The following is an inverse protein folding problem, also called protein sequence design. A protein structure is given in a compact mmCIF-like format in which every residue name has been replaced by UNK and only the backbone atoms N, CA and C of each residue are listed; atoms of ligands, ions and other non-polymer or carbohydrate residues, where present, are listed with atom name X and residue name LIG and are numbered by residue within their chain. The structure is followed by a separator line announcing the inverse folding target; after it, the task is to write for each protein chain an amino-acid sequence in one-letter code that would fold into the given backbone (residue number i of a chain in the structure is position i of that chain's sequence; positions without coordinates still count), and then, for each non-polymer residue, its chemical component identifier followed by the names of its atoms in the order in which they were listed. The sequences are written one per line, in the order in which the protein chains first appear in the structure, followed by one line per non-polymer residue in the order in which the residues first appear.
data_IF_466497119575
#
_entry.id   IF_466497119575
#
_cell.length_a   1.000
_cell.length_b   1.000
_cell.length_c   1.000
_cell.angle_alpha   90.00
_cell.angle_beta   90.00
_cell.angle_gamma   90.00
#
_symmetry.space_group_name_H-M   'P 1'
#
loop_
_entity.id
_entity.type
_entity.pdbx_description
1 polymer ?
#
# COMPACT_ATOMS: atom_id res chain seq x y z
N UNK A 1 -14.54 15.21 5.10
CA UNK A 1 -14.75 16.86 4.47
C UNK A 1 -14.51 17.86 5.42
N UNK A 2 -15.25 18.56 6.23
CA UNK A 2 -15.29 19.05 7.25
C UNK A 2 -13.65 19.53 7.98
N UNK A 3 -12.93 18.67 8.26
CA UNK A 3 -12.11 18.24 8.77
C UNK A 3 -10.34 18.81 7.53
N UNK A 4 -11.08 18.29 6.17
CA UNK A 4 -10.33 18.51 5.13
C UNK A 4 -10.14 19.74 5.03
N UNK A 5 -11.08 21.01 5.27
CA UNK A 5 -11.36 21.85 4.66
C UNK A 5 -10.87 23.14 5.87
N UNK A 6 -11.32 22.56 6.85
CA UNK A 6 -11.31 23.32 8.24
C UNK A 6 -9.02 23.34 8.02
N UNK A 7 -8.44 22.15 8.48
CA UNK A 7 -7.02 22.57 7.40
C UNK A 7 -6.73 23.13 6.84
N UNK A 8 -7.44 22.92 6.00
CA UNK A 8 -6.44 23.98 4.23
C UNK A 8 -7.64 25.17 4.47
N UNK A 9 -8.09 25.44 4.94
CA UNK A 9 -8.48 26.86 5.44
C UNK A 9 -7.10 27.87 6.58
N UNK A 10 -6.89 27.11 7.14
CA UNK A 10 -5.10 27.36 8.40
C UNK A 10 -3.88 27.09 7.39
N UNK A 11 -3.90 27.01 6.58
CA UNK A 11 -2.68 26.25 5.73
C UNK A 11 -1.79 24.97 6.05
N UNK A 12 -3.18 24.31 6.79
CA UNK A 12 -2.47 22.94 6.99
C UNK A 12 -3.10 21.64 5.90
N UNK A 13 -2.21 20.44 5.89
CA UNK A 13 -2.51 19.57 4.95
C UNK A 13 -4.02 18.63 5.06
N UNK A 14 -4.94 18.78 4.33
CA UNK A 14 -6.42 17.85 4.18
C UNK A 14 -6.09 17.02 4.33
N UNK A 15 -5.10 16.05 3.73
CA UNK A 15 -4.84 14.63 3.82
C UNK A 15 -4.62 14.19 4.99
N UNK A 16 -3.54 15.05 6.27
CA UNK A 16 -3.49 14.21 7.23
C UNK A 16 -4.56 14.52 8.44
N UNK A 17 -5.65 15.61 8.45
CA UNK A 17 -6.33 16.18 9.07
C UNK A 17 -7.44 15.32 8.85
N UNK A 18 -7.69 14.34 7.40
CA UNK A 18 -8.89 13.80 7.51
C UNK A 18 -8.11 12.02 8.15
N UNK A 19 -7.24 12.19 7.77
CA UNK A 19 -6.12 10.81 8.08
C UNK A 19 -6.71 10.39 9.94
N UNK A 20 -6.13 11.85 10.76
CA UNK A 20 -6.69 11.69 12.24
C UNK A 20 -7.65 11.95 12.37
N UNK A 21 -8.86 12.50 12.00
CA UNK A 21 -10.05 12.52 11.78
C UNK A 21 -10.85 10.98 12.28
N UNK A 22 -10.18 10.49 11.68
CA UNK A 22 -10.92 9.13 11.30
C UNK A 22 -10.22 8.29 12.06
N UNK A 23 -9.02 7.96 12.11
CA UNK A 23 -8.49 7.49 13.38
C UNK A 23 -8.97 8.01 14.82
N UNK A 24 -9.34 9.40 14.80
CA UNK A 24 -9.92 9.87 16.23
C UNK A 24 -11.60 8.85 16.49
N UNK A 25 -11.86 9.21 15.65
CA UNK A 25 -13.70 8.26 15.15
C UNK A 25 -13.48 7.14 15.78
N UNK A 26 -12.67 6.40 14.75
CA UNK A 26 -11.72 4.54 15.57
C UNK A 26 -11.72 4.12 16.56
N UNK A 27 -11.14 5.23 17.38
CA UNK A 27 -10.60 5.17 18.84
C UNK A 27 -11.63 5.65 19.75
N UNK A 28 -12.25 6.29 19.61
CA UNK A 28 -13.27 7.21 20.67
C UNK A 28 -14.48 6.51 20.61
N UNK A 29 -15.16 6.32 19.01
CA UNK A 29 -16.11 5.21 19.30
C UNK A 29 -16.39 4.17 18.28
N UNK A 30 -16.02 3.28 19.09
CA UNK A 30 -16.50 1.89 18.06
C UNK A 30 -17.59 1.00 17.68
N UNK A 31 -19.14 1.82 17.70
CA UNK A 31 -20.09 1.76 17.13
C UNK A 31 -19.98 2.53 16.27
N UNK A 32 -20.03 3.98 16.42
CA UNK A 32 -19.61 4.42 14.84
C UNK A 32 -19.24 4.29 13.93
N UNK A 33 -17.97 3.95 14.36
CA UNK A 33 -17.09 3.20 13.53
C UNK A 33 -17.52 2.02 12.79
N UNK A 34 -18.04 1.27 13.24
CA UNK A 34 -18.89 -0.08 12.73
C UNK A 34 -19.69 0.45 11.97
N UNK A 35 -20.66 1.44 11.93
CA UNK A 35 -21.63 1.86 11.35
C UNK A 35 -21.37 2.49 10.25
N UNK A 36 -20.85 3.40 9.89
CA UNK A 36 -20.08 3.77 9.12
C UNK A 36 -18.84 3.11 7.91
N UNK A 37 -18.36 2.15 8.35
CA UNK A 37 -17.52 1.40 7.83
C UNK A 37 -17.67 0.80 6.38
N UNK A 38 -18.62 -0.22 6.61
CA UNK A 38 -19.19 -0.58 5.52
C UNK A 38 -19.42 0.56 4.53
N UNK A 39 -20.08 1.71 4.78
CA UNK A 39 -20.29 2.50 3.45
C UNK A 39 -18.88 3.23 3.30
N UNK A 40 -18.13 3.45 4.14
CA UNK A 40 -17.03 4.49 3.75
C UNK A 40 -16.25 3.00 2.61
N UNK A 41 -16.05 2.37 2.98
CA UNK A 41 -15.24 0.68 2.17
C UNK A 41 -15.72 0.61 1.11
N UNK A 42 -16.84 0.45 0.86
CA UNK A 42 -17.73 0.63 -0.68
C UNK A 42 -17.47 1.45 -1.25
N UNK A 43 -17.69 2.84 -0.85
CA UNK A 43 -17.43 3.82 -1.18
C UNK A 43 -15.72 4.25 -1.84
N UNK A 44 -15.45 4.06 -0.67
CA UNK A 44 -13.22 3.86 -0.93
C UNK A 44 -13.06 2.69 -2.33
N UNK A 45 -13.44 1.61 -1.94
CA UNK A 45 -13.50 0.31 -3.12
C UNK A 45 -13.94 1.28 -4.38
N UNK A 46 -15.10 1.95 -4.71
CA UNK A 46 -15.79 2.34 -5.74
C UNK A 46 -14.91 3.59 -6.66
N UNK A 47 -14.41 3.89 -5.54
CA UNK A 47 -12.98 5.71 -5.97
C UNK A 47 -12.10 4.62 -6.50
N UNK A 48 -11.69 4.21 -5.36
CA UNK A 48 -10.38 3.08 -6.26
C UNK A 48 -10.15 2.23 -7.57
N UNK A 49 -11.48 2.23 -7.63
CA UNK A 49 -11.55 1.31 -9.28
C UNK A 49 -11.40 2.12 -10.39
N UNK A 50 -12.36 3.71 -9.76
CA UNK A 50 -12.32 4.51 -10.83
C UNK A 50 -11.01 5.54 -10.68
N UNK A 51 -10.47 5.50 -9.85
CA UNK A 51 -9.27 5.86 -10.06
C UNK A 51 -8.16 5.07 -10.75
N UNK A 52 -8.67 3.95 -10.72
CA UNK A 52 -7.62 2.55 -11.61
C UNK A 52 -8.33 3.00 -12.81
N UNK A 53 -9.38 3.12 -13.34
CA UNK A 53 -9.79 3.04 -14.69
C UNK A 53 -9.57 4.56 -15.23
N UNK A 54 -9.61 5.00 -14.94
CA UNK A 54 -8.55 6.70 -15.30
C UNK A 54 -7.63 6.61 -15.13
N UNK A 55 -6.61 6.04 -14.64
CA UNK A 55 -4.99 5.48 -14.49
C UNK A 55 -4.78 4.46 -15.97
N UNK A 56 -5.89 3.72 -16.17
CA UNK A 56 -5.48 2.79 -17.50
C UNK A 56 -5.62 3.71 -18.71
N UNK A 57 -7.23 4.12 -18.49
CA UNK A 57 -7.67 4.64 -19.72
C UNK A 57 -6.61 6.06 -20.25
N UNK A 58 -6.61 6.40 -19.58
CA UNK A 58 -6.05 8.19 -19.38
C UNK A 58 -4.56 8.43 -19.22
N UNK A 59 -4.22 8.21 -17.81
CA UNK A 59 -3.04 8.31 -17.53
C UNK A 59 -1.75 7.80 -18.03
N UNK A 60 -1.97 6.58 -18.57
CA UNK A 60 -1.27 5.18 -18.55
C UNK A 60 -0.45 5.11 -19.84
N UNK A 61 -1.68 6.09 -21.00
CA UNK A 61 -1.00 6.22 -22.21
C UNK A 61 -0.33 7.46 -23.17
N UNK A 62 -0.94 8.42 -21.91
CA UNK A 62 0.13 10.19 -21.61
C UNK A 62 1.34 9.93 -21.46
N UNK A 63 1.07 9.01 -20.24
CA UNK A 63 2.91 9.15 -19.50
C UNK A 63 3.74 8.22 -20.80
N UNK A 64 2.61 6.97 -21.67
CA UNK A 64 4.06 6.67 -22.46
C UNK A 64 4.77 7.33 -23.49
N UNK A 65 3.72 7.89 -23.70
CA UNK A 65 4.58 9.09 -24.97
C UNK A 65 5.95 9.71 -24.55
N UNK A 66 6.12 10.04 -23.17
CA UNK A 66 7.26 10.99 -22.68
C UNK A 66 8.30 9.38 -21.91
N UNK A 67 7.85 8.54 -22.07
CA UNK A 67 8.98 7.50 -21.59
C UNK A 67 9.59 6.91 -21.49
N UNK A 68 10.77 7.85 -21.42
CA UNK A 68 12.24 7.04 -22.09
C UNK A 68 12.84 5.66 -20.56
N UNK A 69 14.08 4.79 -21.95
CA UNK A 69 14.55 4.09 -21.29
C UNK A 69 15.23 4.12 -19.98
N UNK A 70 15.51 5.54 -19.16
CA UNK A 70 16.02 6.21 -18.31
C UNK A 70 15.10 6.16 -17.08
N UNK A 71 14.02 6.47 -17.56
CA UNK A 71 12.63 6.65 -16.88
C UNK A 71 12.07 5.70 -16.24
N UNK A 72 12.45 4.59 -17.10
CA UNK A 72 11.56 3.11 -17.02
C UNK A 72 12.89 2.42 -15.75
N UNK A 73 14.03 2.59 -16.17
CA UNK A 73 15.21 1.91 -15.10
C UNK A 73 15.04 2.68 -13.96
N UNK A 74 14.38 3.90 -13.60
CA UNK A 74 14.55 4.93 -12.95
C UNK A 74 13.16 4.14 -12.21
N UNK A 75 11.83 3.57 -12.75
CA UNK A 75 10.87 3.44 -11.95
C UNK A 75 10.93 2.36 -10.98
N UNK A 76 11.53 1.47 -11.94
CA UNK A 76 11.80 0.00 -11.21
C UNK A 76 12.78 0.12 -10.13
N UNK A 77 14.05 1.22 -9.72
CA UNK A 77 14.82 1.57 -8.84
C UNK A 77 13.75 2.22 -7.61
N UNK A 78 13.14 2.81 -7.78
CA UNK A 78 11.65 3.60 -7.38
C UNK A 78 10.84 2.61 -6.64
N UNK A 79 10.33 1.28 -7.14
CA UNK A 79 9.64 -0.02 -6.96
C UNK A 79 10.54 -0.81 -5.95
N UNK A 80 11.90 -0.85 -6.12
CA UNK A 80 12.70 -1.89 -5.73
C UNK A 80 13.36 -1.43 -4.64
N UNK A 81 14.48 -0.42 -4.57
CA UNK A 81 15.61 0.00 -3.96
C UNK A 81 14.61 1.29 -2.61
N UNK A 82 14.82 2.17 -3.00
CA UNK A 82 13.97 3.34 -2.50
C UNK A 82 12.64 3.03 -1.81
N UNK A 83 12.06 2.26 -1.96
CA UNK A 83 11.34 1.39 -1.35
C UNK A 83 11.46 0.06 -0.23
N UNK A 84 12.15 -0.83 -0.47
CA UNK A 84 12.74 -1.46 0.47
C UNK A 84 13.96 -1.14 1.35
N UNK A 85 14.69 0.42 0.81
CA UNK A 85 15.52 0.52 2.01
C UNK A 85 14.97 1.60 3.02
N UNK A 86 13.70 2.19 3.18
CA UNK A 86 13.38 2.75 3.93
C UNK A 86 12.44 2.01 5.48
N UNK A 87 11.79 0.73 4.65
CA UNK A 87 11.15 -0.20 5.43
C UNK A 87 12.36 -1.08 6.08
N UNK A 88 13.53 -1.25 5.61
CA UNK A 88 14.28 -1.93 6.35
C UNK A 88 15.07 -1.15 7.39
N UNK A 89 15.43 -0.21 7.19
CA UNK A 89 16.03 0.58 7.61
C UNK A 89 14.88 0.91 8.98
N UNK A 90 13.22 1.23 8.83
CA UNK A 90 12.46 1.48 10.07
C UNK A 90 12.79 -0.10 10.71
N UNK A 91 12.87 -1.00 10.22
CA UNK A 91 12.53 -2.40 11.04
C UNK A 91 14.25 -2.73 11.55
N UNK A 92 15.40 -1.64 11.45
CA UNK A 92 16.26 -2.15 12.31
C UNK A 92 16.01 -1.07 13.63
N UNK A 93 16.57 -2.78 14.69
CA UNK A 93 16.28 -2.85 15.82
C UNK A 93 14.75 -3.92 16.44
N UNK A 94 14.22 -4.35 15.08
CA UNK A 94 13.07 -5.09 15.67
C UNK A 94 13.35 -6.85 15.55
N UNK A 95 13.21 -7.78 16.72
CA UNK A 95 13.24 -8.67 17.27
C UNK A 95 12.89 -10.02 15.76
N UNK A 96 12.27 -9.44 14.77
CA UNK A 96 11.60 -9.82 13.17
C UNK A 96 12.83 -10.39 12.35
N UNK A 97 12.37 -11.60 12.19
CA UNK A 97 13.55 -12.17 11.18
C UNK A 97 13.61 -11.51 9.68
N UNK A 98 14.55 -11.63 8.96
CA UNK A 98 14.84 -11.18 7.82
C UNK A 98 13.99 -11.78 6.39
N UNK A 99 13.62 -12.54 6.68
CA UNK A 99 12.36 -13.10 5.88
C UNK A 99 11.30 -12.38 5.75
N UNK A 100 11.10 -11.97 7.33
CA UNK A 100 9.83 -11.42 7.37
C UNK A 100 9.85 -9.72 7.00
N UNK A 101 10.98 -9.35 7.16
CA UNK A 101 11.46 -7.89 7.26
C UNK A 101 11.21 -7.82 5.45
N UNK A 102 11.89 -8.56 4.82
CA UNK A 102 11.43 -8.23 3.09
C UNK A 102 10.47 -9.03 2.46
N UNK A 103 9.65 -9.58 3.45
CA UNK A 103 7.98 -9.86 3.36
C UNK A 103 7.63 -8.79 2.89
N UNK A 104 7.24 -7.78 4.76
CA UNK A 104 6.78 -6.62 4.51
C UNK A 104 7.12 -5.71 3.92
N UNK A 105 8.55 -5.28 3.09
CA UNK A 105 9.31 -4.47 2.51
C UNK A 105 8.12 -4.72 1.09
N UNK A 106 8.29 -6.00 0.70
CA UNK A 106 7.29 -6.38 -0.75
C UNK A 106 6.26 -6.08 -0.68
N UNK A 107 5.72 -6.11 0.29
CA UNK A 107 3.91 -6.36 0.23
C UNK A 107 2.86 -4.97 0.40
N UNK A 108 3.63 -3.81 0.43
CA UNK A 108 2.96 -2.30 0.22
C UNK A 108 2.82 -1.88 -0.61
N UNK A 109 1.77 -2.72 -1.88
CA UNK A 109 1.59 -2.19 -3.13
C UNK A 109 1.33 -0.64 -3.49
N UNK A 110 1.78 -0.07 -4.13
CA UNK A 110 1.45 1.25 -4.71
C UNK A 110 -0.18 1.36 -5.04
N UNK A 111 -0.83 2.29 -4.41
CA UNK A 111 -2.13 2.66 -4.05
C UNK A 111 -2.89 3.47 -5.31
N UNK A 112 -3.88 4.14 -4.87
CA UNK A 112 -4.80 5.21 -5.48
C UNK A 112 -3.71 6.93 -4.99
N UNK A 113 -3.26 6.41 -3.75
CA UNK A 113 -2.31 7.93 -3.13
C UNK A 113 -1.57 8.07 -3.97
N UNK A 114 -0.43 6.98 -4.77
CA UNK A 114 0.63 7.82 -5.67
C UNK A 114 -0.03 8.20 -6.82
N UNK A 115 -0.91 7.93 -6.95
CA UNK A 115 -1.43 8.68 -8.43
C UNK A 115 -1.80 10.10 -8.13
N UNK A 116 -2.87 9.86 -7.29
CA UNK A 116 -3.48 11.48 -6.44
C UNK A 116 -2.09 12.12 -6.27
N UNK A 117 -0.97 12.41 -5.46
CA UNK A 117 -0.18 12.80 -5.00
C UNK A 117 0.24 13.11 -6.44
N UNK A 118 0.91 12.19 -7.23
CA UNK A 118 1.75 12.89 -8.58
C UNK A 118 0.90 13.74 -9.54
N UNK A 119 -0.47 13.59 -9.08
CA UNK A 119 -1.30 14.68 -9.88
C UNK A 119 -1.20 16.45 -9.12
N UNK A 120 -1.65 15.85 -7.72
CA UNK A 120 -1.67 17.71 -6.64
C UNK A 120 -0.19 17.52 -6.64
N UNK A 121 0.44 17.29 -7.11
CA UNK A 121 2.03 17.93 -6.93
C UNK A 121 2.22 18.70 -8.44
N UNK A 122 1.54 18.09 -9.59
CA UNK A 122 1.83 18.68 -11.04
C UNK A 122 1.07 19.60 -11.31
N UNK A 123 0.00 19.33 -10.25
CA UNK A 123 -1.17 20.49 -10.64
C UNK A 123 -0.77 21.78 -9.78
N UNK A 124 -0.11 21.85 -8.28
CA UNK A 124 0.28 22.73 -7.36
C UNK A 124 1.94 23.20 -7.49
N UNK A 125 2.88 22.55 -7.99
CA UNK A 125 4.12 22.82 -8.41
C UNK A 125 4.32 23.04 -9.69
N UNK A 126 5.23 24.24 -9.92
CA UNK A 126 5.49 24.69 -11.44
C UNK A 126 7.23 24.04 -11.35
N UNK A 127 7.23 22.35 -11.59
CA UNK A 127 8.18 21.59 -11.75
C UNK A 127 8.96 21.62 -13.03
N UNK A 128 10.58 21.98 -13.43
CA UNK A 128 10.80 21.48 -14.58
C UNK A 128 10.75 19.81 -14.87
N UNK A 129 10.21 19.58 -16.08
CA UNK A 129 10.64 18.66 -16.41
C UNK A 129 9.28 17.17 -16.33
N UNK A 130 8.31 18.38 -15.66
CA UNK A 130 7.16 18.05 -15.77
C UNK A 130 6.21 16.44 -16.12
N UNK A 131 6.91 16.56 -17.65
CA UNK A 131 6.13 15.20 -18.38
C UNK A 131 7.28 13.97 -18.09
N UNK A 132 8.35 13.94 -17.57
CA UNK A 132 9.30 13.34 -17.00
C UNK A 132 9.26 12.75 -16.00
N UNK A 133 8.79 13.09 -15.01
CA UNK A 133 8.06 13.07 -13.64
C UNK A 133 6.94 12.61 -13.62
N UNK A 134 6.29 13.31 -14.41
CA UNK A 134 4.60 11.87 -14.46
C UNK A 134 4.86 10.91 -14.99
N UNK A 135 5.58 10.97 -16.53
CA UNK A 135 5.71 9.17 -16.84
C UNK A 135 6.24 8.48 -16.19
N UNK A 136 7.77 8.88 -15.75
CA UNK A 136 8.32 8.30 -14.39
C UNK A 136 7.49 7.47 -13.25
N UNK A 137 6.46 8.35 -12.55
CA UNK A 137 5.18 8.51 -11.80
C UNK A 137 4.12 7.18 -11.96
N UNK A 138 3.79 7.43 -13.34
CA UNK A 138 2.41 6.25 -13.62
C UNK A 138 3.44 4.98 -14.42
N UNK A 139 4.58 5.28 -15.03
CA UNK A 139 5.27 3.93 -15.07
C UNK A 139 5.38 3.24 -13.76
N UNK A 140 5.92 4.16 -12.48
CA UNK A 140 6.05 3.55 -11.54
C UNK A 140 4.58 2.53 -10.63
N UNK A 141 3.42 3.43 -10.63
CA UNK A 141 2.23 2.83 -10.64
C UNK A 141 2.05 1.32 -11.42
N UNK A 142 1.85 1.58 -12.93
CA UNK A 142 1.71 0.34 -13.57
C UNK A 142 2.58 -0.66 -13.24
N UNK A 143 3.85 -0.70 -13.08
CA UNK A 143 4.98 -2.04 -12.93
C UNK A 143 4.89 -2.18 -11.47
N UNK A 144 3.92 -1.17 -10.94
CA UNK A 144 3.62 -2.18 -8.91
C UNK A 144 2.59 -2.88 -9.53
N UNK A 145 1.44 -1.78 -9.90
CA UNK A 145 0.49 -3.24 -10.16
C UNK A 145 0.44 -4.58 -10.69
N UNK A 146 1.67 -4.30 -11.76
CA UNK A 146 1.53 -5.36 -12.57
C UNK A 146 2.22 -6.35 -11.79
N UNK A 147 3.37 -5.71 -11.11
CA UNK A 147 4.42 -6.89 -10.28
C UNK A 147 3.33 -7.51 -8.93
N UNK A 148 2.41 -6.60 -8.61
CA UNK A 148 2.12 -7.18 -7.32
C UNK A 148 0.72 -7.76 -7.82
N UNK A 149 -0.09 -7.72 -8.62
CA UNK A 149 -0.91 -8.26 -9.67
C UNK A 149 -0.66 -9.79 -10.03
N UNK A 150 0.54 -10.18 -10.71
CA UNK A 150 1.19 -11.39 -10.79
C UNK A 150 1.67 -12.14 -9.92
N UNK A 151 2.44 -11.27 -8.87
CA UNK A 151 3.03 -11.61 -7.38
C UNK A 151 2.03 -12.53 -6.50
N UNK A 152 0.74 -11.43 -6.20
CA UNK A 152 -0.22 -11.66 -5.23
C UNK A 152 -0.68 -13.51 -4.83
N UNK A 153 -0.89 -13.60 -6.32
CA UNK A 153 -0.89 -15.61 -6.16
C UNK A 153 0.04 -16.76 -5.52
N UNK A 154 0.99 -16.17 -6.31
CA UNK A 154 2.27 -17.21 -6.13
C UNK A 154 2.89 -16.92 -4.35
N UNK A 155 3.02 -15.56 -4.21
CA UNK A 155 3.52 -15.22 -2.56
C UNK A 155 2.48 -15.87 -1.29
N UNK A 156 1.11 -15.34 -1.72
CA UNK A 156 0.00 -15.87 -0.78
C UNK A 156 -0.01 -17.61 -0.65
N UNK A 157 0.24 -17.87 -1.75
CA UNK A 157 -0.25 -19.68 -1.77
C UNK A 157 1.75 -19.84 -1.02
N UNK A 158 2.87 -19.70 -1.08
CA UNK A 158 3.41 -19.42 -0.81
C UNK A 158 4.25 -19.24 0.72
N UNK A 159 3.67 -18.14 1.07
CA UNK A 159 3.41 -18.15 2.84
C UNK A 159 2.37 -18.56 3.47
N UNK A 160 1.84 -18.81 2.82
CA UNK A 160 0.56 -20.12 3.93
C UNK A 160 0.85 -21.25 4.11
N UNK A 161 1.66 -21.75 3.21
CA UNK A 161 2.87 -23.45 3.21
C UNK A 161 3.32 -22.79 4.58
N UNK A 162 4.33 -21.84 4.20
CA UNK A 162 5.49 -21.54 5.29
C UNK A 162 4.73 -21.38 6.88
N UNK A 163 3.78 -21.14 7.01
CA UNK A 163 3.00 -20.39 8.26
C UNK A 163 2.11 -21.48 8.83
N UNK A 164 1.68 -22.46 7.79
CA UNK A 164 0.94 -24.00 8.13
C UNK A 164 2.26 -24.37 8.97
N UNK A 165 3.02 -24.87 8.22
CA UNK A 165 4.78 -25.36 8.90
C UNK A 165 4.81 -25.34 10.02
N UNK A 166 4.88 -24.01 10.57
CA UNK A 166 5.18 -23.43 12.13
C UNK A 166 3.90 -23.80 13.22
N UNK A 167 2.59 -23.49 12.40
CA UNK A 167 1.46 -23.56 13.28
C UNK A 167 2.10 -25.51 13.53
N UNK A 168 2.21 -26.37 13.07
CA UNK A 168 2.62 -27.80 13.51
C UNK A 168 3.91 -28.01 14.15
N UNK A 169 4.66 -26.93 14.13
CA UNK A 169 5.59 -27.08 15.34
C UNK A 169 5.90 -26.34 16.55
N UNK A 170 4.51 -25.94 16.96
CA UNK A 170 4.31 -25.30 17.84
C UNK A 170 3.91 -26.13 19.20
N UNK A 171 4.61 -26.31 20.30
CA UNK A 171 4.60 -27.05 21.48
C UNK A 171 3.38 -27.25 22.24
N UNK A 172 2.27 -26.44 21.43
CA UNK A 172 1.04 -26.16 22.07
C UNK A 172 0.30 -28.05 21.31
N UNK A 173 0.86 -27.80 20.13
CA UNK A 173 0.07 -29.16 19.04
C UNK A 173 0.73 -30.45 19.66
N UNK A 174 2.03 -30.42 20.61
CA UNK A 174 2.37 -31.95 20.68
C UNK A 174 2.06 -31.63 22.28
N UNK A 175 1.70 -31.08 23.10
CA UNK A 175 0.47 -31.24 24.38
C UNK A 175 -0.74 -31.49 24.20
N UNK A 176 -1.66 -31.46 23.02
CA UNK A 176 -2.86 -31.23 22.82
C UNK A 176 -3.08 -32.81 22.72
N UNK A 177 -2.04 -33.40 21.63
CA UNK A 177 -1.70 -34.88 21.02
C UNK A 177 -1.43 -35.80 22.09
N UNK A 178 0.01 -35.45 23.43
CA UNK A 178 -0.56 -35.93 24.63
C UNK A 178 -1.38 -36.71 25.20
N UNK A 179 -2.73 -35.69 25.49
CA UNK A 179 -3.88 -35.47 26.08
C UNK A 179 -5.25 -36.34 25.31
N UNK A 180 -5.22 -36.58 24.93
CA UNK A 180 -5.85 -37.34 23.61
C UNK A 180 -5.49 -38.89 23.91
N UNK A 181 -4.26 -39.11 23.46
CA UNK A 181 -3.43 -40.56 24.04
C UNK A 181 -3.31 -40.74 25.07
N UNK A 182 -3.64 -40.16 26.23
CA UNK A 182 -3.85 -40.53 27.69
C UNK A 182 -5.82 -40.58 28.09
N UNK A 183 -6.85 -40.50 26.78
CA UNK A 183 -8.32 -41.11 26.92
C UNK A 183 -8.40 -42.38 26.27
N UNK A 184 -7.70 -42.66 25.62
CA UNK A 184 -7.64 -44.11 24.74
C UNK A 184 -6.67 -45.28 25.37
#
# INVERSE_FOLDING_TARGET
MVAYGAAESVGGNGFIAAFCAGLTVGNVSQPICRAIHEFADAEGQLLTLLVFLFFGAVLLPQAYSNLTFTGMFFAILALTVIRMLPVAISLIGTRLRGDTRWFIGWFGPRGVASIVFALVLLKEFDVPNRQDIFAIAMATVALSVFCHGLTAYPLAKWYAIRTERVKATSPTAEHCRGTLKRYQ
#
